data_IF_250788282627
#
_entry.id   IF_250788282627
#
_cell.length_a   1.000
_cell.length_b   1.000
_cell.length_c   1.000
_cell.angle_alpha   90.00
_cell.angle_beta   90.00
_cell.angle_gamma   90.00
#
_symmetry.space_group_name_H-M   'P 1'
#
loop_
_entity.id
_entity.type
_entity.pdbx_description
1 polymer ?
#
# COMPACT_ATOMS: atom_id res chain seq x y z
N UNK A 1 17.59 23.93 11.32
CA UNK A 1 16.30 23.25 11.05
C UNK A 1 15.60 23.20 9.88
N UNK A 2 16.25 22.14 8.57
CA UNK A 2 15.71 22.22 7.53
C UNK A 2 14.47 21.76 7.22
N UNK A 3 13.24 21.89 6.60
CA UNK A 3 11.85 21.74 6.40
C UNK A 3 11.85 20.95 4.74
N UNK A 4 11.04 19.64 4.53
CA UNK A 4 10.43 19.59 3.21
C UNK A 4 9.17 19.04 3.81
N UNK A 5 8.29 19.67 2.11
CA UNK A 5 6.96 19.44 2.50
C UNK A 5 6.34 18.94 1.02
N UNK A 6 5.51 17.81 1.28
CA UNK A 6 5.26 16.63 0.34
C UNK A 6 3.65 17.10 0.45
N UNK A 7 3.42 17.63 -0.84
CA UNK A 7 1.80 17.90 -0.93
C UNK A 7 1.13 16.48 -2.06
N UNK A 8 0.58 15.60 -1.29
CA UNK A 8 -0.85 15.03 -1.86
C UNK A 8 -2.10 15.16 -1.45
N UNK A 9 -2.97 13.92 -2.11
CA UNK A 9 -4.08 13.99 -2.46
C UNK A 9 -4.36 12.30 -2.58
N UNK A 10 -5.41 12.24 -1.67
CA UNK A 10 -6.36 11.21 -1.37
C UNK A 10 -7.23 10.56 -2.42
N UNK A 11 -6.82 9.82 -3.71
CA UNK A 11 -7.69 9.39 -4.41
C UNK A 11 -8.81 8.47 -3.82
N UNK A 12 -8.73 7.33 -3.16
CA UNK A 12 -9.93 6.53 -2.00
C UNK A 12 -9.34 7.34 -0.60
N UNK A 13 -10.74 6.79 0.03
CA UNK A 13 -10.61 7.08 1.45
C UNK A 13 -9.18 6.92 2.46
N UNK A 14 -8.39 7.97 2.65
CA UNK A 14 -7.22 7.95 3.77
C UNK A 14 -7.98 7.47 5.23
N UNK A 15 -7.83 5.75 5.65
CA UNK A 15 -8.01 5.71 7.02
C UNK A 15 -6.71 5.65 8.04
N UNK A 16 -6.57 6.18 8.54
CA UNK A 16 -5.46 5.68 9.16
C UNK A 16 -5.72 5.77 10.79
N UNK A 17 -6.95 4.63 11.02
CA UNK A 17 -7.31 4.50 12.49
C UNK A 17 -7.90 6.05 13.30
N UNK A 18 -9.11 5.69 14.27
CA UNK A 18 -9.47 6.53 15.36
C UNK A 18 -9.61 5.82 16.63
N UNK A 19 -9.52 7.05 17.76
CA UNK A 19 -8.93 7.02 18.94
C UNK A 19 -10.93 6.11 19.58
N UNK A 20 -11.46 6.15 18.56
CA UNK A 20 -12.95 5.23 19.28
C UNK A 20 -13.33 4.44 18.19
N UNK A 21 -13.29 3.06 18.25
CA UNK A 21 -13.77 1.94 17.45
C UNK A 21 -14.88 2.44 16.78
N UNK A 22 -15.41 2.90 17.30
CA UNK A 22 -17.44 3.24 17.09
C UNK A 22 -17.72 5.00 16.21
N UNK A 23 -16.39 6.13 16.01
CA UNK A 23 -17.00 7.13 15.85
C UNK A 23 -15.95 7.42 14.40
N UNK A 24 -15.36 6.49 13.96
CA UNK A 24 -14.15 6.62 12.56
C UNK A 24 -13.45 7.08 13.09
N UNK A 25 -12.36 8.08 12.08
CA UNK A 25 -11.23 8.91 12.24
C UNK A 25 -12.09 10.49 11.89
N UNK A 26 -11.21 10.70 13.22
CA UNK A 26 -11.13 12.76 13.13
C UNK A 26 -10.17 13.52 12.46
N UNK A 27 -8.47 13.12 12.68
CA UNK A 27 -7.92 13.04 11.86
C UNK A 27 -6.97 12.35 10.98
N UNK A 28 -6.36 12.89 10.03
CA UNK A 28 -4.90 11.57 10.01
C UNK A 28 -4.17 12.08 10.49
N UNK A 29 -3.50 10.28 10.76
CA UNK A 29 -2.48 10.03 12.27
C UNK A 29 -1.25 10.02 11.91
N UNK A 30 0.08 10.46 11.83
CA UNK A 30 1.29 10.58 11.40
C UNK A 30 1.96 8.97 11.32
N UNK A 31 1.81 9.09 13.01
CA UNK A 31 1.97 7.12 13.06
C UNK A 31 1.69 6.11 11.88
N UNK A 32 0.84 6.14 11.77
CA UNK A 32 0.02 5.38 10.69
C UNK A 32 0.76 5.37 9.01
N UNK A 33 1.11 6.88 8.44
CA UNK A 33 1.58 6.84 7.72
C UNK A 33 3.23 6.41 8.09
N UNK A 34 3.83 6.72 8.79
CA UNK A 34 5.14 6.31 9.34
C UNK A 34 5.44 5.20 9.16
N UNK A 35 4.81 4.11 9.83
CA UNK A 35 4.20 2.42 9.35
C UNK A 35 4.74 2.49 7.87
N UNK A 36 3.91 2.63 7.29
CA UNK A 36 4.10 2.52 5.54
C UNK A 36 5.17 3.21 4.68
N UNK A 37 5.59 4.59 5.36
CA UNK A 37 7.07 4.86 4.72
C UNK A 37 7.90 4.04 4.96
N UNK A 38 8.29 3.37 6.54
CA UNK A 38 8.93 2.72 6.79
C UNK A 38 8.81 1.41 5.87
N UNK A 39 8.23 0.47 5.65
CA UNK A 39 7.80 -0.62 5.08
C UNK A 39 8.17 -0.27 3.96
N UNK A 40 8.41 0.65 3.20
CA UNK A 40 8.65 0.49 1.94
C UNK A 40 9.95 1.11 1.71
N UNK A 41 10.88 1.71 2.92
CA UNK A 41 11.99 1.57 3.01
C UNK A 41 12.79 0.46 3.51
N UNK A 42 11.97 -0.37 3.92
CA UNK A 42 12.70 -1.20 4.59
C UNK A 42 12.82 -2.38 2.73
N UNK A 43 11.34 -2.36 2.18
CA UNK A 43 12.05 -2.84 0.76
C UNK A 43 12.85 -2.42 0.02
N UNK A 44 13.12 -1.15 -0.14
CA UNK A 44 14.26 -0.68 -0.94
C UNK A 44 15.64 -1.02 -0.28
N UNK A 45 15.58 -1.18 0.92
CA UNK A 45 17.13 -0.93 1.75
C UNK A 45 17.53 -2.46 1.22
N UNK A 46 16.51 -3.79 1.32
CA UNK A 46 16.94 -5.03 1.08
C UNK A 46 17.63 -5.70 -0.20
N UNK A 47 17.36 -4.53 -1.23
CA UNK A 47 17.88 -4.75 -2.83
C UNK A 47 19.41 -4.52 -2.31
N UNK A 48 19.90 -3.89 -1.42
CA UNK A 48 21.45 -3.43 -0.96
C UNK A 48 21.85 -4.41 -0.07
N UNK A 49 20.95 -4.55 1.07
CA UNK A 49 21.17 -5.30 2.40
C UNK A 49 20.04 -6.78 2.25
N UNK A 50 20.46 -7.88 1.80
CA UNK A 50 19.66 -8.61 2.02
C UNK A 50 19.39 -9.35 3.16
N UNK A 51 20.31 -9.44 3.76
CA UNK A 51 20.37 -9.73 5.48
C UNK A 51 19.64 -8.86 6.12
N UNK A 52 19.38 -7.64 5.95
CA UNK A 52 18.27 -6.74 6.95
C UNK A 52 17.01 -7.77 7.20
N UNK A 53 16.93 -8.18 8.18
CA UNK A 53 15.90 -8.85 8.99
C UNK A 53 14.64 -7.99 8.79
N UNK A 54 13.47 -8.65 9.40
CA UNK A 54 11.70 -7.74 9.40
C UNK A 54 11.62 -7.27 10.54
N UNK A 55 12.21 -7.80 11.22
CA UNK A 55 12.52 -7.38 12.85
C UNK A 55 13.44 -5.63 13.08
N UNK A 56 12.26 -4.83 14.23
CA UNK A 56 13.35 -3.82 14.18
C UNK A 56 14.82 -3.94 15.11
N UNK A 57 16.18 -3.77 14.82
CA UNK A 57 17.32 -3.56 15.77
C UNK A 57 16.92 -3.42 17.06
N UNK A 58 18.05 -4.37 18.19
CA UNK A 58 17.42 -4.18 19.44
C UNK A 58 19.36 -3.51 19.85
N UNK A 59 18.97 -2.22 20.08
CA UNK A 59 19.92 -1.50 20.98
C UNK A 59 20.05 -1.97 22.42
N UNK A 60 20.91 -2.23 22.59
CA UNK A 60 21.50 -2.63 24.22
C UNK A 60 21.90 -1.82 25.24
N UNK A 61 21.74 -1.69 26.19
CA UNK A 61 22.45 -0.39 27.15
C UNK A 61 23.88 -0.56 26.82
N UNK A 62 24.69 -1.58 26.62
CA UNK A 62 26.14 -1.68 26.15
C UNK A 62 26.31 -1.12 24.83
N UNK A 63 25.38 -1.26 24.01
CA UNK A 63 25.62 -0.58 22.45
C UNK A 63 25.89 1.39 23.02
N UNK A 64 24.87 1.97 23.67
CA UNK A 64 24.37 2.94 24.30
C UNK A 64 26.14 3.24 24.79
N UNK A 65 26.41 2.83 25.80
CA UNK A 65 27.97 3.30 26.51
C UNK A 65 28.90 3.36 25.49
N UNK A 66 28.74 2.94 24.43
CA UNK A 66 29.53 2.97 23.14
C UNK A 66 29.54 4.07 22.61
N UNK A 67 28.41 4.89 22.29
CA UNK A 67 28.02 5.51 21.65
C UNK A 67 28.46 6.87 22.41
N UNK A 68 28.35 6.87 24.04
CA UNK A 68 29.10 7.65 24.39
C UNK A 68 30.51 8.07 24.81
N UNK A 69 30.92 7.00 24.62
CA UNK A 69 32.55 7.21 24.52
C UNK A 69 33.52 7.32 23.09
N UNK A 70 32.35 7.62 22.24
CA UNK A 70 32.54 8.00 20.98
C UNK A 70 32.41 9.35 20.79
N UNK A 71 33.00 10.81 21.42
CA UNK A 71 33.31 11.90 20.42
C UNK A 71 33.46 11.83 18.89
N UNK A 72 33.19 13.04 18.39
CA UNK A 72 33.06 13.04 16.75
C UNK A 72 32.98 11.77 15.97
N UNK A 73 32.83 10.95 16.10
CA UNK A 73 32.84 9.83 15.07
C UNK A 73 31.46 10.15 13.94
N UNK A 74 31.99 10.77 12.83
CA UNK A 74 31.23 10.81 11.83
C UNK A 74 30.13 9.11 11.56
N UNK A 75 28.90 9.50 11.43
CA UNK A 75 28.32 8.33 11.77
C UNK A 75 27.39 7.36 10.27
N UNK A 76 28.54 6.86 9.62
CA UNK A 76 28.56 6.31 8.41
C UNK A 76 27.78 4.75 8.38
N UNK A 77 27.28 4.60 7.55
CA UNK A 77 26.79 2.58 7.45
C UNK A 77 27.54 1.86 8.38
N UNK A 78 28.98 1.57 8.25
CA UNK A 78 29.98 1.18 8.74
C UNK A 78 29.76 1.17 10.70
N UNK A 79 29.47 2.59 10.80
CA UNK A 79 29.86 2.83 12.31
C UNK A 79 27.95 2.66 12.84
N UNK A 80 27.47 2.77 12.07
CA UNK A 80 26.01 2.36 12.59
C UNK A 80 25.61 0.88 12.53
N UNK A 81 26.46 0.27 11.84
CA UNK A 81 26.64 -1.55 12.08
C UNK A 81 26.92 -2.11 12.87
N UNK A 82 28.13 -1.19 13.38
CA UNK A 82 29.01 -1.90 14.48
C UNK A 82 27.93 -1.51 15.87
N UNK A 83 26.99 -0.89 16.04
CA UNK A 83 25.91 -0.26 16.77
C UNK A 83 24.70 -1.32 16.85
N UNK A 84 24.52 -2.25 15.80
CA UNK A 84 23.18 -3.02 15.66
C UNK A 84 22.27 -2.56 14.99
N UNK A 85 22.62 -1.09 14.47
CA UNK A 85 21.80 0.14 13.58
C UNK A 85 22.05 -0.42 12.15
N UNK A 86 20.61 -0.37 11.61
CA UNK A 86 20.27 -0.22 10.13
C UNK A 86 19.96 0.53 10.06
N UNK A 87 20.18 1.13 8.45
CA UNK A 87 19.78 2.53 7.81
C UNK A 87 18.39 3.05 8.13
N UNK A 88 17.41 2.28 8.12
CA UNK A 88 15.97 2.10 8.46
C UNK A 88 15.98 2.87 10.38
N UNK A 89 16.43 1.67 10.93
CA UNK A 89 16.24 2.05 12.46
C UNK A 89 17.04 3.18 12.46
N UNK A 90 18.02 3.55 11.89
CA UNK A 90 18.59 5.01 12.27
C UNK A 90 17.61 6.23 12.06
N UNK A 91 16.87 6.79 10.94
CA UNK A 91 15.84 7.27 10.18
C UNK A 91 14.74 6.69 11.13
N UNK A 92 14.23 5.80 11.22
CA UNK A 92 12.57 5.68 11.17
C UNK A 92 12.79 5.53 13.04
N UNK A 93 14.18 5.24 13.60
CA UNK A 93 13.57 4.88 14.75
C UNK A 93 13.57 3.29 15.59
N UNK A 94 13.65 3.07 16.50
CA UNK A 94 13.74 2.03 16.97
C UNK A 94 13.40 1.71 18.67
N UNK A 95 13.60 0.71 19.73
CA UNK A 95 13.72 0.95 20.90
C UNK A 95 15.03 1.27 21.70
N UNK A 96 15.05 2.19 22.21
CA UNK A 96 16.13 3.11 22.82
C UNK A 96 16.70 4.11 21.55
N UNK A 97 15.91 4.21 20.50
CA UNK A 97 16.38 5.01 19.15
C UNK A 97 15.37 6.08 18.89
N UNK A 98 15.57 7.43 19.25
CA UNK A 98 14.50 8.15 18.53
C UNK A 98 14.65 8.11 16.97
N UNK A 99 14.12 8.48 16.17
CA UNK A 99 13.85 8.66 15.16
C UNK A 99 14.32 10.07 14.65
N UNK A 100 14.86 10.33 13.59
CA UNK A 100 15.97 11.64 13.50
C UNK A 100 15.02 12.66 12.57
N UNK A 101 13.66 12.52 12.73
CA UNK A 101 12.62 13.81 12.05
C UNK A 101 11.57 13.73 12.53
N UNK A 102 10.88 15.19 12.68
CA UNK A 102 9.80 15.38 13.31
C UNK A 102 8.61 14.90 11.81
N UNK A 103 7.65 14.53 11.54
CA UNK A 103 6.29 14.52 10.32
C UNK A 103 5.14 15.05 11.54
N UNK A 104 4.72 15.70 10.39
CA UNK A 104 3.37 16.72 10.65
C UNK A 104 2.47 16.76 9.67
N UNK A 105 1.02 16.76 9.40
CA UNK A 105 0.17 16.54 8.52
C UNK A 105 -0.39 17.23 8.72
N UNK A 106 -0.92 18.40 7.76
CA UNK A 106 -1.88 19.46 7.50
C UNK A 106 -3.02 18.75 6.69
N UNK A 107 -4.06 19.09 6.65
CA UNK A 107 -5.29 18.99 5.93
C UNK A 107 -6.37 20.69 5.43
N UNK A 108 -5.72 21.18 4.23
CA UNK A 108 -6.61 22.32 3.81
C UNK A 108 -7.93 21.55 3.13
N UNK A 109 -7.46 20.85 2.21
CA UNK A 109 -8.52 21.03 1.25
C UNK A 109 -9.29 19.74 1.05
N UNK A 110 -10.25 19.32 2.09
CA UNK A 110 -10.77 18.16 2.04
C UNK A 110 -11.83 18.11 3.20
N UNK A 111 -12.21 16.35 2.76
CA UNK A 111 -13.41 16.07 3.77
C UNK A 111 -13.43 14.76 4.81
N UNK A 112 -13.37 14.36 5.47
CA UNK A 112 -13.76 12.95 6.47
C UNK A 112 -15.14 12.79 5.88
N UNK A 113 -15.37 11.40 5.38
CA UNK A 113 -16.06 10.44 5.02
C UNK A 113 -16.80 9.72 5.80
N UNK A 114 -17.92 9.25 6.66
CA UNK A 114 -17.78 8.59 7.42
C UNK A 114 -18.80 7.11 6.67
N UNK A 115 -18.17 6.37 6.91
CA UNK A 115 -19.65 5.02 6.42
C UNK A 115 -19.71 4.14 7.43
N UNK A 116 -19.85 4.48 8.51
CA UNK A 116 -20.24 3.36 9.87
C UNK A 116 -20.30 2.49 9.69
N UNK A 117 -20.20 1.54 9.99
CA UNK A 117 -20.77 -0.13 10.06
C UNK A 117 -21.58 -0.12 8.84
N UNK A 118 -21.10 -0.07 7.67
CA UNK A 118 -21.40 -0.52 5.93
C UNK A 118 -20.57 -1.23 5.59
N UNK A 119 -21.04 -1.85 4.96
CA UNK A 119 -20.72 -3.66 4.39
C UNK A 119 -20.64 -3.67 2.64
N UNK A 120 -19.63 -3.75 2.02
CA UNK A 120 -19.95 -4.01 0.84
C UNK A 120 -20.44 -5.52 0.92
N UNK A 121 -21.47 -5.99 0.11
CA UNK A 121 -21.66 -7.32 0.55
C UNK A 121 -20.82 -8.48 -0.46
N UNK A 122 -20.67 -9.60 -0.12
CA UNK A 122 -19.86 -9.72 -0.98
C UNK A 122 -20.28 -11.52 -1.74
N UNK A 123 -21.30 -11.02 -2.01
CA UNK A 123 -22.38 -12.16 -2.66
C UNK A 123 -22.74 -14.00 -1.72
N UNK A 124 -21.88 -13.93 -0.35
CA UNK A 124 -21.51 -15.07 0.49
C UNK A 124 -22.47 -15.34 1.11
N UNK A 125 -22.66 -16.21 1.76
CA UNK A 125 -23.50 -16.25 3.00
C UNK A 125 -22.22 -17.35 3.73
N UNK A 126 -22.10 -16.36 5.21
CA UNK A 126 -21.34 -17.44 6.39
C UNK A 126 -22.84 -17.39 7.28
N UNK A 127 -23.12 -18.70 7.84
CA UNK A 127 -23.46 -19.06 9.45
C UNK A 127 -25.05 -17.88 9.04
N UNK A 128 -25.79 -18.66 8.06
CA UNK A 128 -27.03 -18.12 7.52
C UNK A 128 -26.96 -15.90 7.97
N UNK A 129 -25.35 -15.78 7.76
CA UNK A 129 -25.40 -14.16 7.87
C UNK A 129 -24.97 -13.47 6.23
N UNK A 130 -25.57 -13.02 5.61
CA UNK A 130 -25.25 -12.14 4.49
C UNK A 130 -23.66 -11.64 4.93
N UNK A 131 -22.26 -12.34 3.91
CA UNK A 131 -21.04 -11.97 4.46
C UNK A 131 -20.68 -10.30 3.99
N UNK A 132 -20.05 -10.08 4.32
CA UNK A 132 -19.60 -8.02 3.59
C UNK A 132 -18.19 -7.91 4.38
N UNK A 133 -17.55 -6.96 3.38
CA UNK A 133 -16.39 -6.25 3.69
C UNK A 133 -16.96 -4.61 4.18
N UNK A 134 -15.96 -4.40 5.09
CA UNK A 134 -15.78 -3.32 6.10
C UNK A 134 -15.68 -2.24 4.73
N UNK A 135 -16.79 -0.94 4.61
CA UNK A 135 -16.74 0.54 3.76
C UNK A 135 -16.51 0.96 4.87
N UNK A 136 -14.99 1.35 5.00
CA UNK A 136 -14.49 2.54 5.59
C UNK A 136 -14.17 3.60 4.77
N UNK A 137 -14.91 4.95 5.40
CA UNK A 137 -14.64 6.29 5.37
C UNK A 137 -13.07 6.64 6.08
N UNK A 138 -12.77 7.77 5.80
CA UNK A 138 -11.55 8.26 5.62
C UNK A 138 -11.19 9.62 5.71
N UNK A 139 -10.02 10.18 5.46
CA UNK A 139 -9.92 11.58 4.56
C UNK A 139 -9.77 11.39 2.79
N UNK A 140 -10.58 12.19 2.27
CA UNK A 140 -10.09 12.69 0.87
C UNK A 140 -10.24 14.01 0.45
N UNK A 141 -9.19 14.31 -0.34
CA UNK A 141 -8.81 15.71 -0.48
C UNK A 141 -7.09 15.66 -0.52
N UNK A 142 -6.88 16.69 -0.52
CA UNK A 142 -5.73 17.26 -0.67
C UNK A 142 -4.73 17.65 0.68
N UNK A 143 -4.04 16.81 1.35
CA UNK A 143 -3.18 16.96 2.29
C UNK A 143 -1.36 17.25 2.37
N UNK A 144 -1.08 17.84 3.31
CA UNK A 144 0.47 18.31 3.41
C UNK A 144 1.16 16.95 4.19
N UNK A 145 2.29 16.26 3.86
CA UNK A 145 3.36 16.30 5.10
C UNK A 145 4.17 17.00 4.84
N UNK A 146 4.57 17.43 6.28
CA UNK A 146 5.68 18.26 6.45
C UNK A 146 6.79 17.60 7.24
N UNK A 147 8.26 17.43 7.31
CA UNK A 147 9.33 16.76 7.46
C UNK A 147 10.11 17.52 7.82
N UNK A 148 10.85 17.58 9.26
CA UNK A 148 11.45 18.55 9.78
C UNK A 148 12.69 17.56 10.62
N UNK A 149 13.89 18.01 10.00
CA UNK A 149 15.00 17.42 10.11
C UNK A 149 15.92 17.60 11.69
N UNK A 150 16.06 17.06 12.29
CA UNK A 150 16.46 17.02 13.53
C UNK A 150 18.55 17.95 13.66
N UNK A 151 18.68 17.80 12.54
CA UNK A 151 20.30 17.25 11.44
C UNK A 151 20.47 18.26 10.83
N UNK A 152 21.82 18.90 10.25
CA UNK A 152 21.68 19.26 8.99
C UNK A 152 22.04 18.49 7.46
N UNK A 153 22.69 17.32 7.97
CA UNK A 153 23.30 16.04 6.94
C UNK A 153 23.06 14.92 7.85
N UNK A 154 21.85 14.08 6.99
CA UNK A 154 21.97 12.85 7.14
C UNK A 154 21.49 12.26 5.54
N UNK A 155 21.48 10.68 5.81
CA UNK A 155 20.93 10.11 4.28
C UNK A 155 19.17 9.85 4.58
N UNK A 156 18.49 10.72 5.37
CA UNK A 156 17.29 10.85 6.20
C UNK A 156 15.96 11.05 4.41
N UNK A 157 16.36 11.78 3.95
CA UNK A 157 15.67 12.22 2.85
C UNK A 157 15.37 10.92 1.68
N UNK A 158 16.19 10.51 1.19
CA UNK A 158 15.90 9.40 0.24
C UNK A 158 15.04 7.78 1.14
N UNK A 159 15.22 7.71 2.21
CA UNK A 159 14.21 6.85 3.02
C UNK A 159 12.70 7.46 3.19
N UNK A 160 12.50 8.90 3.06
CA UNK A 160 10.94 9.23 3.12
C UNK A 160 10.95 9.52 1.73
N UNK A 161 11.04 9.90 0.32
CA UNK A 161 10.85 10.55 -0.58
C UNK A 161 10.75 9.45 -1.39
N UNK A 162 11.56 8.52 -1.71
CA UNK A 162 11.30 7.01 -2.56
C UNK A 162 10.34 6.30 -2.28
N UNK A 163 9.52 6.21 -0.72
CA UNK A 163 8.59 5.59 -0.63
C UNK A 163 7.56 6.08 -0.69
N UNK A 164 7.47 7.54 -0.40
CA UNK A 164 6.05 8.29 -0.82
C UNK A 164 6.09 8.38 -2.47
N UNK A 165 7.04 8.45 -3.04
CA UNK A 165 6.59 7.92 -5.04
C UNK A 165 6.52 7.13 -4.72
N UNK A 166 6.87 6.07 -4.48
CA UNK A 166 6.26 4.05 -4.87
C UNK A 166 4.92 4.39 -4.13
N UNK A 167 4.77 4.67 -3.00
CA UNK A 167 2.97 5.02 -2.98
C UNK A 167 2.13 5.92 -3.81
N UNK A 168 2.62 6.99 -4.47
CA UNK A 168 1.67 7.91 -4.90
C UNK A 168 1.19 7.33 -6.45
N UNK A 169 2.37 6.19 -6.97
CA UNK A 169 2.37 5.71 -8.42
C UNK A 169 1.53 4.45 -8.08
N UNK A 170 2.17 3.72 -7.24
CA UNK A 170 2.01 2.17 -7.38
C UNK A 170 1.42 1.59 -6.58
N UNK A 171 0.91 2.41 -5.01
CA UNK A 171 0.45 1.59 -4.24
C UNK A 171 -0.47 1.96 -3.18
N UNK A 172 -0.64 1.99 -1.66
CA UNK A 172 -1.62 3.02 -1.46
C UNK A 172 -0.93 2.55 0.19
N UNK A 173 -1.41 3.77 1.07
CA UNK A 173 -0.82 4.06 2.81
C UNK A 173 -2.25 3.85 3.52
N UNK A 174 -1.91 3.67 4.99
CA UNK A 174 -3.16 4.17 5.74
C UNK A 174 -3.47 2.51 6.05
N UNK A 175 -4.68 2.26 7.14
CA UNK A 175 -5.29 0.85 7.54
C UNK A 175 -6.23 1.04 6.52
N UNK A 176 -6.10 -0.13 6.53
CA UNK A 176 -7.66 -1.09 5.38
C UNK A 176 -7.36 -1.11 3.98
N UNK A 177 -6.07 -0.62 3.33
CA UNK A 177 -5.26 -0.75 2.20
C UNK A 177 -5.69 -1.88 1.71
N UNK A 178 -5.76 -3.15 2.21
CA UNK A 178 -6.06 -4.91 2.01
C UNK A 178 -7.63 -4.92 0.89
N UNK A 179 -8.84 -3.91 1.57
CA UNK A 179 -10.21 -3.60 1.38
C UNK A 179 -10.06 -2.36 0.37
N UNK A 180 -9.00 -1.87 -0.24
CA UNK A 180 -9.27 -0.25 -1.28
C UNK A 180 -9.16 0.66 -0.57
N UNK A 181 -8.61 1.13 0.65
CA UNK A 181 -8.37 2.41 0.99
C UNK A 181 -6.82 3.08 1.17
N UNK A 182 -6.79 4.52 0.91
CA UNK A 182 -5.48 4.66 0.90
C UNK A 182 -4.93 5.27 -0.04
N UNK A 183 -5.02 4.90 -1.45
CA UNK A 183 -4.20 5.32 -2.59
C UNK A 183 -4.69 6.90 -2.78
N UNK A 184 -3.33 7.48 -3.45
CA UNK A 184 -2.79 8.81 -3.36
C UNK A 184 -2.32 8.82 -4.38
N UNK A 185 -1.95 10.54 -5.10
CA UNK A 185 -1.26 11.15 -6.07
C UNK A 185 -0.47 11.98 -5.14
N UNK A 186 0.74 12.79 -6.11
CA UNK A 186 1.00 14.15 -6.06
C UNK A 186 0.52 14.87 -6.89
N UNK A 187 0.37 16.20 -6.15
CA UNK A 187 -0.61 17.37 -6.70
C UNK A 187 0.49 17.75 -7.80
N UNK A 188 -0.26 18.27 -8.59
CA UNK A 188 0.51 18.30 -10.07
C UNK A 188 1.94 19.48 -10.19
N UNK A 189 1.88 20.26 -9.24
CA UNK A 189 3.23 21.17 -9.06
C UNK A 189 4.24 20.60 -8.43
N UNK A 190 4.20 19.05 -8.54
CA UNK A 190 5.72 18.47 -8.16
C UNK A 190 5.96 17.24 -8.83
N UNK A 191 5.95 17.29 -10.16
CA UNK A 191 6.25 16.27 -11.24
C UNK A 191 7.75 16.13 -11.15
N UNK A 192 9.09 16.91 -10.97
CA UNK A 192 10.24 16.85 -10.08
C UNK A 192 10.57 16.70 -9.03
N UNK A 193 9.64 17.13 -8.16
CA UNK A 193 10.18 16.66 -6.68
C UNK A 193 10.59 15.37 -6.09
N UNK A 194 11.76 15.26 -5.52
CA UNK A 194 12.74 14.21 -5.02
C UNK A 194 13.72 13.49 -6.28
N UNK A 195 13.28 13.66 -7.68
CA UNK A 195 13.92 13.32 -8.58
C UNK A 195 15.92 13.25 -8.50
N UNK A 196 16.02 14.19 -8.28
CA UNK A 196 17.88 14.45 -8.41
C UNK A 196 17.72 13.46 -7.11
N UNK A 197 17.00 13.46 -5.95
CA UNK A 197 17.27 12.46 -4.55
C UNK A 197 16.92 11.14 -4.71
N UNK A 198 16.61 10.98 -5.68
CA UNK A 198 15.87 9.64 -6.30
C UNK A 198 16.97 9.17 -7.17
N UNK A 199 17.59 9.60 -7.85
CA UNK A 199 18.35 9.73 -8.92
C UNK A 199 19.95 9.09 -8.37
N UNK A 200 20.43 10.21 -7.47
CA UNK A 200 21.46 10.26 -6.84
C UNK A 200 21.80 8.98 -5.65
N UNK A 201 20.53 8.85 -4.79
CA UNK A 201 20.62 7.20 -4.18
C UNK A 201 20.45 6.39 -5.10
N UNK A 202 19.93 6.02 -6.04
CA UNK A 202 20.15 5.01 -7.08
C UNK A 202 21.57 4.63 -7.23
N UNK A 203 22.31 5.85 -8.15
CA UNK A 203 23.67 6.44 -8.76
C UNK A 203 24.55 5.66 -7.64
N UNK A 204 24.44 5.54 -6.60
CA UNK A 204 25.42 5.85 -5.30
C UNK A 204 25.54 4.10 -4.68
N UNK A 205 24.32 3.99 -4.81
CA UNK A 205 23.92 2.24 -4.53
C UNK A 205 23.93 1.49 -5.90
N UNK A 206 25.04 1.17 -6.42
CA UNK A 206 24.99 0.32 -7.22
C UNK A 206 25.09 -0.91 -7.60
N UNK A 207 25.18 -1.46 -6.21
CA UNK A 207 25.22 -3.19 -6.37
C UNK A 207 23.91 -3.81 -5.66
N UNK A 208 23.07 -3.88 -6.61
CA UNK A 208 21.69 -4.27 -6.40
C UNK A 208 22.22 -6.41 -6.30
N UNK A 209 21.67 -6.99 -5.22
CA UNK A 209 21.63 -8.11 -5.39
C UNK A 209 20.71 -8.85 -6.33
N UNK A 210 20.92 -9.00 -6.82
CA UNK A 210 19.47 -10.10 -7.47
C UNK A 210 19.65 -11.79 -7.22
N UNK A 211 20.51 -12.36 -6.50
CA UNK A 211 20.52 -13.36 -6.17
C UNK A 211 19.30 -13.96 -4.93
N UNK A 212 19.15 -12.92 -3.89
CA UNK A 212 18.13 -12.60 -3.53
C UNK A 212 16.55 -13.38 -3.33
N UNK A 213 16.61 -14.54 -2.67
CA UNK A 213 15.72 -15.91 -2.23
C UNK A 213 14.73 -15.24 -0.59
N UNK A 214 14.88 -13.98 0.10
CA UNK A 214 14.40 -13.91 0.92
C UNK A 214 12.76 -14.17 0.63
N UNK A 215 12.31 -14.54 2.36
CA UNK A 215 11.11 -15.03 2.58
C UNK A 215 10.20 -13.64 3.02
N UNK A 216 11.08 -12.23 3.24
CA UNK A 216 10.50 -11.15 3.31
C UNK A 216 10.55 -9.74 1.97
N UNK A 217 9.41 -9.15 2.51
CA UNK A 217 9.82 -8.42 1.26
C UNK A 217 10.91 -7.51 0.88
N UNK A 218 11.31 -7.27 -0.21
CA UNK A 218 11.73 -6.60 -1.08
C UNK A 218 11.14 -6.13 -2.40
N UNK A 219 12.10 -4.63 -3.12
CA UNK A 219 11.54 -4.23 -3.97
C UNK A 219 11.48 -4.99 -5.38
N UNK A 220 12.20 -5.93 -5.63
CA UNK A 220 12.59 -6.70 -6.46
C UNK A 220 11.41 -7.98 -6.69
N UNK A 221 10.62 -8.13 -5.56
CA UNK A 221 9.75 -9.15 -5.84
C UNK A 221 8.80 -8.52 -5.60
N UNK A 222 8.56 -7.00 -5.90
CA UNK A 222 7.29 -6.38 -6.05
C UNK A 222 6.58 -6.55 -7.19
N UNK A 223 4.98 -6.42 -7.07
CA UNK A 223 4.54 -6.71 -8.64
C UNK A 223 3.74 -5.08 -8.55
N UNK A 224 3.31 -4.30 -9.78
CA UNK A 224 2.91 -3.42 -9.40
C UNK A 224 1.59 -3.42 -11.14
N UNK A 225 -0.05 -3.24 -10.96
CA UNK A 225 -1.08 -3.54 -11.99
C UNK A 225 -1.58 -2.17 -11.65
N UNK A 226 -2.28 -1.72 -12.98
CA UNK A 226 -3.20 -0.48 -13.14
C UNK A 226 -3.82 -1.17 -13.97
N UNK A 227 -5.04 -1.14 -13.81
CA UNK A 227 -6.76 -1.52 -14.87
C UNK A 227 -7.14 -0.25 -14.91
N UNK A 228 -7.22 0.35 -16.29
CA UNK A 228 -8.21 1.36 -16.68
C UNK A 228 -9.00 1.30 -17.07
N UNK A 229 -10.02 1.89 -17.10
CA UNK A 229 -11.38 1.48 -17.73
C UNK A 229 -12.40 2.76 -17.80
N UNK A 230 -13.21 2.67 -18.70
CA UNK A 230 -14.90 3.47 -18.76
C UNK A 230 -16.00 3.04 -17.63
N UNK A 231 -16.12 3.63 -17.10
CA UNK A 231 -17.72 3.52 -16.20
C UNK A 231 -18.46 4.63 -15.88
N UNK A 232 -19.54 4.57 -16.04
CA UNK A 232 -20.65 4.96 -15.09
C UNK A 232 -21.71 4.76 -14.03
N UNK A 233 -21.86 5.82 -13.67
CA UNK A 233 -22.89 5.00 -11.95
C UNK A 233 -23.50 4.18 -12.46
N UNK A 234 -24.53 4.13 -13.06
CA UNK A 234 -25.38 3.21 -13.23
C UNK A 234 -24.96 1.77 -13.27
N UNK A 235 -23.76 1.25 -14.19
CA UNK A 235 -22.37 0.49 -14.74
C UNK A 235 -21.86 0.37 -13.35
N UNK A 236 -21.23 0.84 -12.44
CA UNK A 236 -20.59 0.09 -10.95
C UNK A 236 -21.92 -0.19 -10.05
N UNK A 237 -22.72 0.57 -10.32
CA UNK A 237 -24.14 -0.19 -9.22
C UNK A 237 -24.77 -0.94 -9.54
N UNK A 238 -24.43 -1.58 -10.82
CA UNK A 238 -25.39 -2.93 -11.05
C UNK A 238 -24.29 -4.31 -10.96
N UNK A 239 -22.53 -3.52 -11.60
CA UNK A 239 -22.05 -4.23 -10.44
C UNK A 239 -22.01 -5.08 -9.47
N UNK A 240 -22.26 -4.16 -8.18
CA UNK A 240 -22.68 -4.77 -7.42
C UNK A 240 -23.66 -5.46 -6.87
N UNK A 241 -24.67 -5.03 -7.57
CA UNK A 241 -26.11 -5.90 -7.55
C UNK A 241 -26.20 -7.08 -8.09
N UNK A 242 -25.24 -7.18 -9.23
CA UNK A 242 -24.87 -8.62 -9.78
C UNK A 242 -24.34 -10.00 -9.21
N UNK A 243 -23.36 -9.13 -8.39
CA UNK A 243 -22.35 -9.77 -7.33
C UNK A 243 -22.97 -10.42 -6.18
N UNK A 244 -24.37 -10.26 -5.80
CA UNK A 244 -25.31 -9.99 -4.56
C UNK A 244 -26.37 -10.87 -5.04
N UNK A 245 -26.20 -11.59 -6.60
CA UNK A 245 -27.24 -12.09 -7.10
C UNK A 245 -28.64 -11.32 -6.68
N UNK A 246 -29.17 -10.47 -6.76
CA UNK A 246 -30.47 -9.69 -6.99
C UNK A 246 -30.88 -10.12 -5.02
N UNK A 247 -30.15 -10.68 -4.40
CA UNK A 247 -30.31 -10.81 -3.10
C UNK A 247 -30.36 -9.19 -2.25
N UNK A 248 -31.49 -8.72 -2.44
CA UNK A 248 -31.55 -7.48 -1.95
C UNK A 248 -30.91 -6.85 -0.98
N UNK A 249 -30.70 -5.78 -0.66
CA UNK A 249 -29.99 -5.26 0.59
C UNK A 249 -31.02 -5.39 1.50
N UNK A 250 -31.45 -6.48 1.93
CA UNK A 250 -32.33 -6.32 3.13
C UNK A 250 -31.70 -5.93 5.04
N UNK A 251 -30.15 -5.39 4.83
CA UNK A 251 -29.44 -5.48 6.38
C UNK A 251 -29.54 -4.27 6.21
N UNK A 252 -29.96 -3.56 7.25
CA UNK A 252 -29.25 -1.70 7.39
C UNK A 252 -27.96 -1.14 7.34
N UNK A 253 -27.30 -2.80 7.90
CA UNK A 253 -25.79 -2.06 7.79
C UNK A 253 -24.99 -2.65 6.34
N UNK A 254 -25.92 -2.91 5.44
CA UNK A 254 -25.35 -2.86 4.00
C UNK A 254 -25.35 -1.72 2.83
N UNK A 255 -24.06 -1.64 2.79
CA UNK A 255 -23.90 -0.03 1.17
C UNK A 255 -25.49 -0.02 0.34
N UNK A 256 -26.35 1.32 0.85
CA UNK A 256 -27.39 1.47 -0.21
C UNK A 256 -26.42 2.54 -1.42
N UNK A 257 -27.21 2.84 -2.49
CA UNK A 257 -27.58 3.39 -3.42
C UNK A 257 -26.88 5.09 -3.06
N UNK A 258 -27.04 5.73 -1.86
CA UNK A 258 -27.01 6.97 -1.26
C UNK A 258 -25.61 6.91 -0.78
N UNK A 259 -25.06 6.39 -0.19
CA UNK A 259 -23.58 5.59 0.29
C UNK A 259 -22.81 5.23 -1.05
N UNK A 260 -23.11 4.73 -2.21
CA UNK A 260 -22.05 4.21 -3.33
C UNK A 260 -22.40 5.78 -4.34
N UNK A 261 -23.44 6.48 -4.34
CA UNK A 261 -23.50 7.84 -4.42
C UNK A 261 -22.56 8.81 -3.91
N UNK A 262 -22.60 8.78 -2.97
CA UNK A 262 -21.29 9.72 -2.16
C UNK A 262 -20.09 9.23 -2.23
N UNK A 263 -19.74 7.96 -2.63
CA UNK A 263 -18.39 7.51 -3.32
C UNK A 263 -17.89 7.94 -4.27
N UNK A 264 -19.28 7.87 -5.78
CA UNK A 264 -19.09 8.30 -6.71
C UNK A 264 -18.67 9.54 -7.11
N UNK A 265 -19.41 10.25 -6.18
CA UNK A 265 -19.27 11.80 -6.32
C UNK A 265 -17.81 12.28 -5.56
N UNK A 266 -17.44 11.49 -4.81
CA UNK A 266 -16.32 12.01 -4.09
C UNK A 266 -14.82 11.21 -5.10
N UNK A 267 -15.37 10.89 -6.75
CA UNK A 267 -14.14 10.53 -7.41
C UNK A 267 -13.66 9.10 -7.00
N UNK A 268 -14.23 8.07 -6.00
CA UNK A 268 -14.28 6.93 -5.91
C UNK A 268 -15.16 5.64 -5.86
N UNK A 269 -15.17 4.29 -5.91
CA UNK A 269 -15.82 3.36 -6.04
C UNK A 269 -15.42 2.00 -5.56
N UNK A 270 -16.02 1.58 -4.77
CA UNK A 270 -15.57 0.58 -3.32
C UNK A 270 -15.54 -0.91 -4.15
N UNK A 271 -14.99 -1.62 -5.21
CA UNK A 271 -14.75 -2.28 -6.18
C UNK A 271 -13.39 -3.12 -5.31
N UNK A 272 -12.79 -2.83 -5.08
CA UNK A 272 -11.88 -3.86 -4.43
C UNK A 272 -12.25 -4.94 -3.89
N UNK A 273 -13.23 -5.17 -2.76
CA UNK A 273 -13.53 -6.12 -2.24
C UNK A 273 -14.33 -7.28 -2.84
N UNK A 274 -14.95 -7.09 -4.21
CA UNK A 274 -15.53 -7.46 -5.29
C UNK A 274 -14.35 -8.33 -6.35
N UNK A 275 -13.22 -7.72 -6.54
CA UNK A 275 -12.45 -8.01 -7.22
C UNK A 275 -11.59 -8.95 -6.62
N UNK A 276 -11.18 -8.77 -5.22
CA UNK A 276 -10.77 -9.64 -4.26
C UNK A 276 -11.28 -11.01 -4.19
N UNK A 277 -12.76 -11.04 -3.99
CA UNK A 277 -13.45 -11.95 -3.84
C UNK A 277 -13.67 -12.78 -5.26
N UNK A 278 -13.41 -12.48 -6.46
CA UNK A 278 -13.32 -12.87 -7.97
C UNK A 278 -11.92 -13.69 -7.59
N UNK A 279 -10.96 -13.09 -7.53
CA UNK A 279 -9.61 -13.38 -7.13
C UNK A 279 -9.25 -14.49 -6.85
N UNK A 280 -10.01 -14.47 -5.23
CA UNK A 280 -9.68 -15.58 -4.24
C UNK A 280 -10.36 -16.98 -4.61
N UNK A 281 -10.93 -16.57 -5.20
CA UNK A 281 -12.48 -17.95 -5.02
C UNK A 281 -13.07 -18.55 -6.50
N UNK A 282 -12.99 -17.26 -7.33
CA UNK A 282 -13.00 -17.35 -8.91
C UNK A 282 -11.73 -17.99 -9.34
N UNK A 283 -10.76 -17.21 -9.94
CA UNK A 283 -9.74 -17.54 -10.32
C UNK A 283 -8.70 -18.46 -10.20
N UNK A 284 -8.35 -18.22 -8.43
CA UNK A 284 -7.22 -19.47 -8.43
C UNK A 284 -7.80 -20.80 -7.58
N UNK A 285 -8.57 -21.10 -8.06
CA UNK A 285 -9.47 -21.93 -7.62
C UNK A 285 -8.38 -23.29 -8.12
N UNK A 286 -7.15 -23.65 -8.96
CA UNK A 286 -6.40 -24.23 -9.55
C UNK A 286 -5.44 -25.16 -8.50
N UNK A 287 -5.16 -23.56 -7.56
CA UNK A 287 -3.73 -23.95 -7.19
C UNK A 287 -4.38 -24.14 -5.72
N UNK A 288 -3.79 -25.51 -4.98
CA UNK A 288 -4.19 -25.82 -3.37
C UNK A 288 -3.56 -24.98 -2.81
N UNK A 289 -3.82 -24.58 -1.57
CA UNK A 289 -3.11 -24.27 -0.47
C UNK A 289 -2.55 -22.07 -0.73
N UNK A 290 -2.75 -22.20 -1.89
CA UNK A 290 -2.33 -20.58 -2.53
C UNK A 290 -3.28 -19.49 -1.98
N UNK A 291 -4.78 -19.59 -2.09
CA UNK A 291 -5.53 -18.76 -1.88
C UNK A 291 -5.40 -17.79 -0.18
N UNK A 292 -4.84 -18.49 1.00
CA UNK A 292 -4.72 -18.48 2.05
C UNK A 292 -2.95 -17.77 2.41
N UNK A 293 -1.94 -18.34 1.40
CA UNK A 293 -1.24 -17.56 1.71
C UNK A 293 -0.50 -16.23 0.68
N UNK A 294 -1.80 -16.27 -0.32
CA UNK A 294 -1.74 -14.86 -1.09
C UNK A 294 -2.30 -14.07 -0.53
N UNK A 295 -4.20 -14.43 -0.24
CA UNK A 295 -5.27 -13.45 0.33
C UNK A 295 -5.30 -13.12 1.72
N UNK A 296 -4.72 -14.24 2.41
CA UNK A 296 -4.38 -14.26 3.56
C UNK A 296 -5.81 -14.96 4.32
N UNK A 297 -5.55 -15.30 5.83
CA UNK A 297 -6.41 -16.43 6.57
C UNK A 297 -6.16 -15.65 8.29
N UNK A 298 -7.69 -16.03 9.04
CA UNK A 298 -7.64 -15.56 9.98
C UNK A 298 -8.47 -17.14 10.47
N UNK A 299 -7.56 -18.37 11.34
CA UNK A 299 -8.10 -19.40 11.83
C UNK A 299 -7.54 -19.29 13.27
N UNK A 300 -8.50 -20.30 13.93
CA UNK A 300 -8.20 -20.80 15.47
C UNK A 300 -8.63 -19.15 15.90
N UNK A 301 -9.66 -19.05 15.94
CA UNK A 301 -10.31 -17.97 16.46
C UNK A 301 -8.79 -17.07 16.67
N UNK A 302 -8.00 -16.74 15.55
CA UNK A 302 -7.31 -15.08 15.48
C UNK A 302 -6.08 -15.31 16.03
N UNK A 303 -5.72 -16.61 16.70
CA UNK A 303 -4.32 -17.04 16.85
C UNK A 303 -3.78 -17.25 15.88
N UNK A 304 -3.81 -17.53 14.51
CA UNK A 304 -3.08 -18.12 13.35
C UNK A 304 -4.11 -16.76 12.57
N UNK A 305 -3.21 -15.66 11.90
CA UNK A 305 -3.13 -14.85 11.04
C UNK A 305 -2.21 -13.92 10.17
N UNK A 306 -2.34 -14.76 8.99
CA UNK A 306 -1.41 -14.72 7.63
C UNK A 306 -1.83 -13.51 6.93
N UNK A 307 -1.08 -11.96 7.01
CA UNK A 307 -1.98 -10.89 6.18
C UNK A 307 -1.40 -11.23 4.76
N UNK A 308 -2.78 -10.73 3.60
CA UNK A 308 -2.84 -10.45 2.22
C UNK A 308 -1.55 -9.98 1.79
N UNK A 309 -0.78 -10.77 1.00
CA UNK A 309 0.55 -10.66 0.10
C UNK A 309 -0.26 -9.09 -1.00
N UNK A 310 -1.78 -9.67 -1.73
CA UNK A 310 -1.93 -9.19 -2.69
C UNK A 310 -3.03 -7.49 -1.70
N UNK A 311 -2.82 -6.64 -1.90
CA UNK A 311 -3.43 -5.03 -2.13
C UNK A 311 -4.38 -4.61 -3.11
N UNK A 312 -5.80 -4.16 -3.20
CA UNK A 312 -6.24 -3.52 -4.34
C UNK A 312 -6.77 -2.73 -3.75
N UNK A 313 -6.37 -1.44 -4.43
CA UNK A 313 -7.45 -0.05 -4.25
C UNK A 313 -8.73 -0.17 -4.76
N UNK A 314 -9.72 0.55 -4.32
CA UNK A 314 -10.63 1.14 -4.64
C UNK A 314 -10.83 1.58 -6.24
N UNK A 315 -11.10 1.53 -6.65
CA UNK A 315 -11.30 2.21 -8.21
C UNK A 315 -11.52 4.14 -7.67
N UNK A 316 -10.71 4.62 -8.61
CA UNK A 316 -11.01 6.43 -8.79
C UNK A 316 -10.29 6.98 -9.68
N UNK A 317 -11.17 8.03 -10.18
CA UNK A 317 -11.51 8.72 -11.30
C UNK A 317 -9.95 9.69 -11.60
N UNK A 318 -9.14 9.25 -12.62
CA UNK A 318 -8.30 9.98 -13.48
C UNK A 318 -8.48 11.39 -14.09
N UNK A 319 -9.89 11.55 -14.74
CA UNK A 319 -9.88 12.79 -15.13
C UNK A 319 -11.54 13.37 -14.63
N UNK A 320 -11.77 14.48 -15.24
CA UNK A 320 -13.17 14.35 -14.90
C UNK A 320 -14.22 13.55 -15.90
N UNK A 321 -13.38 12.68 -16.51
CA UNK A 321 -14.23 11.62 -17.33
C UNK A 321 -14.78 10.77 -16.45
N UNK A 322 -15.63 9.56 -17.61
CA UNK A 322 -15.63 8.20 -16.71
C UNK A 322 -14.97 7.10 -17.26
N UNK A 323 -13.47 8.08 -16.87
CA UNK A 323 -12.65 7.31 -17.06
C UNK A 323 -12.07 7.29 -15.38
N UNK A 324 -11.32 5.34 -15.02
CA UNK A 324 -11.40 5.06 -13.86
C UNK A 324 -10.13 4.07 -14.02
N UNK A 325 -9.36 4.23 -12.93
CA UNK A 325 -7.62 3.43 -12.29
C UNK A 325 -8.69 2.74 -11.28
N UNK A 326 -7.72 1.44 -10.71
CA UNK A 326 -7.59 0.56 -9.82
C UNK A 326 -6.26 0.35 -9.74
N UNK A 327 -5.79 0.11 -8.63
CA UNK A 327 -4.02 -0.48 -8.74
C UNK A 327 -4.53 -1.52 -7.95
N UNK A 328 -3.50 -2.33 -8.19
CA UNK A 328 -2.98 -4.07 -7.52
C UNK A 328 -1.85 -4.32 -7.79
N UNK A 329 -1.34 -3.99 -6.10
CA UNK A 329 0.04 -4.23 -5.54
C UNK A 329 0.56 -5.08 -4.71
N UNK A 330 1.70 -6.21 -4.66
CA UNK A 330 1.65 -7.06 -3.73
C UNK A 330 3.10 -7.27 -3.54
N UNK A 331 3.71 -8.31 -2.43
CA UNK A 331 4.92 -8.98 -2.92
C UNK A 331 4.60 -10.28 -2.74
N UNK A 332 5.00 -11.12 -3.72
CA UNK A 332 5.00 -12.15 -3.82
C UNK A 332 6.32 -13.45 -3.70
N UNK A 333 6.43 -14.52 -2.91
CA UNK A 333 7.81 -14.66 -2.59
C UNK A 333 8.35 -15.46 -3.85
N UNK A 334 9.59 -15.86 -3.71
CA UNK A 334 9.75 -17.06 -4.97
C UNK A 334 10.00 -18.25 -4.45
N UNK A 335 9.41 -18.56 -3.71
CA UNK A 335 8.68 -20.12 -3.01
C UNK A 335 7.22 -19.35 -2.17
N UNK A 336 6.30 -20.44 -2.33
CA UNK A 336 5.51 -20.21 -1.52
C UNK A 336 5.30 -21.90 -1.21
N UNK A 337 5.20 -21.81 0.98
CA UNK A 337 5.30 -23.06 1.15
C UNK A 337 3.90 -23.84 0.67
N UNK A 338 4.59 -25.39 0.58
CA UNK A 338 3.68 -26.24 0.25
C UNK A 338 3.05 -26.27 -1.18
N UNK A 339 4.19 -25.15 -1.96
CA UNK A 339 3.24 -25.51 -3.46
C UNK A 339 4.51 -25.17 -3.94
N UNK A 340 3.87 -26.75 -5.18
CA UNK A 340 4.90 -26.71 -6.01
C UNK A 340 5.25 -26.35 -6.74
N UNK A 341 6.39 -26.25 -8.08
CA UNK A 341 5.88 -25.95 -9.51
C UNK A 341 5.58 -24.61 -9.35
N UNK A 342 5.61 -23.36 -8.24
CA UNK A 342 5.06 -22.13 -8.48
C UNK A 342 6.25 -21.58 -8.79
N UNK A 343 5.89 -20.75 -9.23
CA UNK A 343 6.41 -19.61 -10.82
C UNK A 343 6.07 -18.00 -10.40
N UNK A 344 7.19 -17.49 -9.85
CA UNK A 344 6.12 -15.79 -9.76
C UNK A 344 5.74 -15.24 -11.05
N UNK A 345 6.16 -15.19 -11.97
CA UNK A 345 6.19 -14.69 -13.17
C UNK A 345 4.89 -14.85 -13.58
N UNK A 346 4.37 -16.23 -13.58
CA UNK A 346 3.55 -17.26 -14.32
C UNK A 346 2.12 -16.83 -13.27
N UNK A 347 2.53 -16.39 -11.83
CA UNK A 347 1.15 -16.35 -11.61
C UNK A 347 0.75 -14.70 -11.63
N UNK A 348 1.88 -13.97 -11.95
CA UNK A 348 1.56 -12.62 -12.11
C UNK A 348 1.02 -12.40 -13.66
N UNK A 349 1.28 -13.28 -14.20
CA UNK A 349 0.63 -13.35 -15.65
C UNK A 349 -0.78 -13.64 -15.79
N UNK A 350 -1.00 -14.71 -15.16
CA UNK A 350 -2.19 -15.06 -14.79
C UNK A 350 -3.20 -14.19 -13.93
N UNK A 351 -2.49 -13.42 -13.01
CA UNK A 351 -3.51 -12.26 -12.29
C UNK A 351 -3.75 -11.59 -13.11
N UNK A 352 -3.14 -11.14 -14.22
CA UNK A 352 -3.22 -10.81 -15.00
C UNK A 352 -4.48 -10.46 -16.04
N UNK A 353 -4.25 -11.99 -16.41
CA UNK A 353 -5.22 -12.29 -17.17
C UNK A 353 -6.76 -12.56 -16.56
N UNK A 354 -6.96 -12.98 -15.04
CA UNK A 354 -7.70 -13.30 -14.44
C UNK A 354 -8.40 -11.67 -14.59
N UNK A 355 -7.69 -10.38 -14.00
CA UNK A 355 -8.22 -9.45 -14.42
C UNK A 355 -8.75 -9.03 -14.72
N UNK A 356 -8.30 -9.02 -15.91
CA UNK A 356 -8.93 -8.51 -17.91
C UNK A 356 -10.38 -9.46 -18.07
N UNK A 357 -10.02 -10.35 -18.01
CA UNK A 357 -11.28 -11.30 -17.65
C UNK A 357 -12.40 -11.06 -16.80
N UNK A 358 -12.11 -10.60 -15.66
CA UNK A 358 -13.22 -10.32 -14.84
C UNK A 358 -14.25 -8.77 -15.36
N UNK A 359 -13.06 -7.74 -15.52
CA UNK A 359 -13.52 -6.61 -16.41
C UNK A 359 -14.37 -7.01 -17.71
N UNK A 360 -14.00 -7.99 -18.40
CA UNK A 360 -15.23 -8.48 -19.37
C UNK A 360 -16.55 -8.53 -18.93
N UNK A 361 -16.36 -9.77 -18.47
CA UNK A 361 -17.68 -10.51 -17.39
C UNK A 361 -18.00 -9.88 -17.18
N UNK A 362 -17.88 -8.42 -17.03
CA UNK A 362 -18.87 -6.82 -16.05
C UNK A 362 -18.94 -6.21 -17.16
N UNK A 363 -18.82 -6.44 -19.04
CA UNK A 363 -18.90 -5.61 -19.47
C UNK A 363 -18.46 -3.65 -19.64
N UNK A 364 -17.61 -3.51 -18.76
CA UNK A 364 -16.51 -2.46 -18.49
C UNK A 364 -15.11 -2.75 -19.31
N UNK A 365 -15.71 -0.96 -20.56
CA UNK A 365 -14.55 -1.24 -21.67
C UNK A 365 -13.02 -0.98 -20.69
N UNK A 366 -12.14 -1.87 -21.03
CA UNK A 366 -10.87 -2.07 -20.30
C UNK A 366 -10.15 -1.49 -21.27
N UNK A 367 -9.76 0.56 -21.02
CA UNK A 367 -8.39 0.78 -22.13
C UNK A 367 -7.36 0.00 -22.04
N UNK A 368 -7.05 -0.54 -20.83
CA UNK A 368 -5.65 -0.91 -20.62
C UNK A 368 -5.52 -1.42 -19.16
N UNK A 369 -4.65 -2.88 -19.19
CA UNK A 369 -4.15 -2.94 -18.02
C UNK A 369 -2.88 -3.17 -18.21
N UNK A 370 -2.52 -2.51 -17.53
CA UNK A 370 -0.70 -1.76 -17.66
C UNK A 370 -0.07 -2.31 -16.07
N UNK A 371 1.19 -3.34 -16.46
CA UNK A 371 1.75 -4.00 -15.47
C UNK A 371 3.32 -3.49 -15.53
N UNK A 372 3.54 -2.34 -14.52
CA UNK A 372 4.61 -1.58 -14.09
C UNK A 372 5.50 -2.24 -12.90
N UNK A 373 6.56 -2.42 -13.38
CA UNK A 373 6.91 -2.45 -14.56
C UNK A 373 7.50 -4.50 -14.06
N UNK A 374 8.18 -4.77 -15.46
CA UNK A 374 7.91 -6.50 -15.25
C UNK A 374 8.94 -7.10 -15.77
N UNK A 375 10.25 -6.65 -16.13
CA UNK A 375 11.51 -7.00 -16.65
C UNK A 375 12.52 -6.58 -15.93
N UNK A 376 12.63 -5.73 -15.43
CA UNK A 376 14.14 -4.92 -14.93
C UNK A 376 14.06 -3.71 -13.75
N UNK A 377 14.86 -3.98 -13.02
CA UNK A 377 15.29 -2.57 -11.90
C UNK A 377 15.56 -1.29 -12.70
N UNK A 378 15.87 -1.05 -13.91
CA UNK A 378 15.91 0.36 -14.68
C UNK A 378 14.64 0.84 -15.18
N UNK A 379 13.74 0.18 -15.77
CA UNK A 379 12.60 0.13 -15.87
C UNK A 379 11.87 0.62 -14.73
N UNK A 380 11.51 0.25 -13.52
CA UNK A 380 11.25 0.47 -12.47
C UNK A 380 11.34 1.84 -12.27
N UNK A 381 12.91 2.10 -12.32
CA UNK A 381 13.51 3.44 -11.62
C UNK A 381 12.88 4.59 -12.67
N UNK A 382 12.85 4.34 -14.13
CA UNK A 382 12.45 5.42 -15.14
C UNK A 382 10.79 5.13 -14.90
N UNK A 383 10.29 4.90 -14.32
CA UNK A 383 8.71 4.79 -14.24
C UNK A 383 8.20 5.13 -13.04
N UNK A 384 9.11 5.43 -11.69
CA UNK A 384 9.56 6.07 -11.00
C UNK A 384 9.51 7.50 -11.14
N UNK A 385 10.15 7.96 -11.93
CA UNK A 385 10.81 8.88 -12.12
C UNK A 385 9.86 10.07 -13.05
N UNK A 386 9.11 8.84 -14.12
CA UNK A 386 8.31 9.63 -15.15
C UNK A 386 7.31 10.61 -13.55
#
# INVERSE_FOLDING_TARGET
MQTVIINLRALTPLWTGGYKKQKGMDKINPSNILGWLRYWAEAIERIYNPELKSEPCKITDDDIDRLELIDDVELTNKTLGELGLCNICYVYGTTEWAKRFYMDISTENGKMLNFYNKLIPSGREHKNRSGGWPLKGGYIGEFNITISYLEEETPILPYIIIPVKIISKFASFGGNTSNGNGAVCEVENNNNFGRAIIEKFFSDNRKIDYSNKSQVPNLLDMFFIRVRFHARFDMLVNLIKKQCNNKVIRDDNKVNKNDLKECFENGFFPIAPLIKNYLRYEAFRLVPKLDENIFGVVKDNGKTRIKSKINISHAYRIDNNDKWELRIWGWLPCNIDGVKGYKRQELIGELCDDVNKYFDELNLAVDTVIVEPRSDFDSFLQKLLE
#
